data_IF_496179052087
#
_entry.id   IF_496179052087
#
_cell.length_a   1.000
_cell.length_b   1.000
_cell.length_c   1.000
_cell.angle_alpha   90.00
_cell.angle_beta   90.00
_cell.angle_gamma   90.00
#
_symmetry.space_group_name_H-M   'P 1'
#
loop_
_entity.id
_entity.type
_entity.pdbx_description
1 polymer ?
#
# COMPACT_ATOMS: atom_id res chain seq x y z
N UNK A 1 -6.14 -54.48 -19.49
CA UNK A 1 -5.89 -53.47 -18.64
C UNK A 1 -5.71 -52.31 -19.43
N UNK A 2 -6.62 -51.46 -19.02
CA UNK A 2 -7.02 -50.19 -19.43
C UNK A 2 -6.44 -49.44 -18.17
N UNK A 3 -5.31 -48.54 -18.36
CA UNK A 3 -4.93 -47.81 -17.74
C UNK A 3 -5.85 -46.74 -17.68
N UNK A 4 -6.14 -46.28 -16.56
CA UNK A 4 -6.75 -44.93 -16.38
C UNK A 4 -6.02 -44.13 -16.12
N UNK A 5 -6.01 -43.02 -17.09
CA UNK A 5 -5.49 -42.22 -17.23
C UNK A 5 -5.80 -41.67 -16.03
N UNK A 6 -5.13 -40.83 -14.85
CA UNK A 6 -5.04 -39.89 -13.69
C UNK A 6 -5.14 -38.70 -14.44
N UNK A 7 -7.27 -37.98 -14.69
CA UNK A 7 -7.00 -36.67 -15.00
C UNK A 7 -6.05 -36.06 -13.74
N UNK A 8 -4.80 -35.17 -14.10
CA UNK A 8 -4.54 -34.56 -13.43
C UNK A 8 -5.10 -33.07 -13.13
N UNK A 9 -5.99 -32.66 -12.53
CA UNK A 9 -7.04 -32.11 -12.09
C UNK A 9 -5.71 -30.67 -12.16
N UNK A 10 -6.45 -30.26 -13.50
CA UNK A 10 -5.94 -28.89 -13.77
C UNK A 10 -6.45 -27.53 -13.19
N UNK A 11 -5.26 -27.06 -12.12
CA UNK A 11 -5.70 -25.92 -10.95
C UNK A 11 -5.94 -24.82 -11.72
N UNK A 12 -7.06 -23.81 -11.76
CA UNK A 12 -7.33 -22.95 -12.97
C UNK A 12 -6.24 -22.06 -12.62
N UNK A 13 -5.38 -21.50 -13.69
CA UNK A 13 -4.51 -20.15 -13.82
C UNK A 13 -5.11 -18.58 -13.45
N UNK A 14 -5.06 -17.91 -12.48
CA UNK A 14 -4.66 -16.62 -12.14
C UNK A 14 -3.75 -15.79 -12.98
N UNK A 15 -4.09 -14.71 -13.59
CA UNK A 15 -2.75 -13.61 -14.26
C UNK A 15 -2.72 -12.45 -13.48
N UNK A 16 -1.84 -12.32 -12.57
CA UNK A 16 -1.60 -11.50 -11.29
C UNK A 16 -0.84 -9.79 -12.39
N UNK A 17 -1.30 -8.99 -12.27
CA UNK A 17 -0.68 -7.94 -12.96
C UNK A 17 -0.44 -6.57 -11.96
N UNK A 18 0.54 -6.77 -11.43
CA UNK A 18 0.84 -5.63 -10.42
C UNK A 18 1.67 -4.21 -10.94
N UNK A 19 0.78 -3.25 -10.57
CA UNK A 19 1.82 -1.62 -10.45
C UNK A 19 3.38 -2.24 -9.93
N UNK A 20 4.46 -1.78 -11.07
CA UNK A 20 5.93 -2.16 -10.38
C UNK A 20 6.28 -0.96 -9.01
N UNK A 21 5.21 -0.80 -8.05
CA UNK A 21 6.27 -0.11 -7.39
C UNK A 21 5.73 -0.80 -5.51
N UNK A 22 6.93 -0.69 -4.76
CA UNK A 22 6.33 -2.30 -3.28
C UNK A 22 5.09 -1.78 -2.98
N UNK A 23 4.65 -0.52 -2.48
CA UNK A 23 3.06 -0.77 -2.16
C UNK A 23 2.03 -1.67 -3.24
N UNK A 24 2.13 -1.38 -4.30
CA UNK A 24 1.17 -2.58 -5.07
C UNK A 24 1.78 -3.69 -5.65
N UNK A 25 3.35 -4.20 -5.86
CA UNK A 25 3.84 -5.45 -5.28
C UNK A 25 3.09 -6.31 -4.41
N UNK A 26 3.61 -5.76 -3.27
CA UNK A 26 3.50 -6.30 -1.86
C UNK A 26 2.30 -7.19 -1.84
N UNK A 27 0.65 -5.95 -1.79
CA UNK A 27 -0.90 -6.42 -1.70
C UNK A 27 -1.01 -7.44 -3.05
N UNK A 28 -0.30 -7.23 -3.96
CA UNK A 28 -0.90 -8.70 -5.04
C UNK A 28 -0.06 -9.79 -4.95
N UNK A 29 1.02 -9.86 -4.44
CA UNK A 29 1.83 -11.03 -4.42
C UNK A 29 0.83 -11.76 -3.03
N UNK A 30 0.90 -10.97 -2.05
CA UNK A 30 -0.01 -11.73 -0.82
C UNK A 30 -1.21 -12.17 -1.31
N UNK A 31 -1.84 -11.30 -2.35
CA UNK A 31 -3.38 -11.55 -2.79
C UNK A 31 -2.99 -13.12 -3.58
N UNK A 32 -1.71 -13.09 -4.64
CA UNK A 32 -1.52 -14.27 -4.94
C UNK A 32 -1.20 -15.79 -4.42
N UNK A 33 -0.29 -15.78 -2.93
CA UNK A 33 -0.37 -16.51 -2.29
C UNK A 33 -1.34 -16.81 -1.63
N UNK A 34 -2.23 -16.18 -1.09
CA UNK A 34 -3.72 -16.57 -0.32
C UNK A 34 -4.36 -17.09 -1.64
N UNK A 35 -4.26 -17.18 -2.93
CA UNK A 35 -5.26 -17.60 -4.01
C UNK A 35 -4.77 -19.02 -4.15
N UNK A 36 -3.24 -19.12 -4.01
CA UNK A 36 -2.59 -20.45 -4.88
C UNK A 36 -3.06 -21.56 -2.98
N UNK A 37 -3.35 -21.16 -1.87
CA UNK A 37 -3.59 -21.64 -0.84
C UNK A 37 -4.83 -22.26 -0.94
N UNK A 38 -5.62 -21.75 -2.08
CA UNK A 38 -6.79 -22.38 -2.40
C UNK A 38 -7.08 -22.92 -3.34
N UNK A 39 -5.89 -23.16 -4.26
CA UNK A 39 -5.95 -24.41 -5.49
C UNK A 39 -5.85 -23.58 -6.37
N UNK A 40 -5.42 -22.32 -6.57
CA UNK A 40 -5.23 -21.66 -8.00
C UNK A 40 -3.71 -21.79 -8.40
N UNK A 41 -3.79 -21.92 -9.62
CA UNK A 41 -2.04 -21.90 -10.17
C UNK A 41 -1.95 -19.99 -10.66
N UNK A 42 -0.76 -19.89 -10.23
CA UNK A 42 -0.54 -18.27 -10.05
C UNK A 42 0.27 -17.74 -11.24
N UNK A 43 0.19 -16.65 -11.65
CA UNK A 43 1.26 -16.47 -13.08
C UNK A 43 1.49 -14.93 -12.89
N UNK A 44 2.24 -14.39 -12.42
CA UNK A 44 2.50 -12.73 -12.23
C UNK A 44 3.18 -12.13 -13.63
N UNK A 45 2.40 -11.17 -14.07
CA UNK A 45 3.08 -10.89 -15.35
C UNK A 45 3.43 -9.17 -14.89
N UNK A 46 4.35 -8.97 -15.24
CA UNK A 46 5.49 -7.87 -14.39
C UNK A 46 5.72 -6.73 -15.59
N UNK A 47 6.43 -5.69 -15.80
CA UNK A 47 7.03 -4.77 -16.14
C UNK A 47 8.68 -5.15 -16.08
N UNK A 48 9.76 -4.73 -16.80
CA UNK A 48 11.20 -5.13 -16.70
C UNK A 48 11.27 -3.78 -15.62
N UNK A 49 11.14 -3.03 -15.13
CA UNK A 49 11.06 -1.36 -14.28
C UNK A 49 10.57 -2.48 -12.98
N UNK A 50 11.63 -2.40 -11.81
CA UNK A 50 11.10 -2.63 -10.20
C UNK A 50 10.60 -4.57 -10.63
N UNK A 51 11.08 -5.47 -11.11
CA UNK A 51 10.43 -6.45 -11.26
C UNK A 51 10.55 -7.35 -9.81
N UNK A 52 9.39 -8.20 -9.46
CA UNK A 52 9.48 -9.11 -8.42
C UNK A 52 10.40 -9.91 -8.23
N UNK A 53 10.91 -10.57 -7.23
CA UNK A 53 12.20 -11.70 -7.05
C UNK A 53 11.38 -12.76 -7.54
N UNK A 54 11.60 -13.76 -7.85
CA UNK A 54 10.89 -14.72 -8.12
C UNK A 54 11.37 -15.73 -6.88
N UNK A 55 12.63 -15.81 -6.79
CA UNK A 55 13.33 -16.83 -5.24
C UNK A 55 12.09 -16.55 -3.86
N UNK A 56 11.08 -15.35 -4.21
CA UNK A 56 11.15 -15.59 -2.57
C UNK A 56 9.54 -15.78 -3.04
N UNK A 57 8.97 -16.61 -4.30
CA UNK A 57 7.78 -17.50 -4.85
C UNK A 57 8.11 -18.46 -5.65
N UNK A 58 8.64 -19.34 -5.15
CA UNK A 58 9.39 -20.73 -6.24
C UNK A 58 8.06 -21.09 -6.71
N UNK A 59 6.55 -21.10 -6.29
CA UNK A 59 5.14 -21.73 -6.90
C UNK A 59 4.88 -20.96 -7.35
N UNK A 60 5.23 -19.79 -8.26
CA UNK A 60 4.52 -18.67 -9.15
C UNK A 60 5.26 -19.09 -10.21
N UNK A 61 4.45 -18.79 -11.34
CA UNK A 61 5.40 -18.38 -12.77
C UNK A 61 5.59 -16.83 -12.75
N UNK A 62 6.67 -16.51 -13.41
CA UNK A 62 6.85 -15.33 -13.68
C UNK A 62 7.13 -14.56 -15.08
N UNK A 63 6.61 -14.06 -15.51
CA UNK A 63 7.06 -13.39 -17.07
C UNK A 63 6.94 -11.82 -16.88
N UNK A 64 8.17 -11.26 -17.68
CA UNK A 64 8.03 -10.10 -18.10
C UNK A 64 7.48 -9.57 -19.06
N UNK A 65 6.85 -8.41 -18.96
CA UNK A 65 6.41 -8.06 -20.35
C UNK A 65 7.42 -6.51 -20.64
N UNK A 66 8.01 -6.32 -21.87
CA UNK A 66 8.31 -5.11 -22.15
C UNK A 66 7.38 -3.78 -21.83
N UNK A 67 7.99 -3.18 -20.77
CA UNK A 67 7.39 -1.55 -20.34
C UNK A 67 7.90 -0.04 -21.14
N UNK A 68 9.08 -0.49 -22.48
CA UNK A 68 10.25 0.40 -22.80
C UNK A 68 10.30 1.70 -21.98
N UNK A 69 10.75 1.42 -20.58
CA UNK A 69 11.21 2.62 -19.63
C UNK A 69 12.67 2.38 -19.50
N UNK A 70 13.17 3.53 -19.01
CA UNK A 70 14.83 2.89 -18.00
C UNK A 70 14.58 2.91 -17.10
N UNK A 71 15.82 2.40 -16.73
CA UNK A 71 15.86 1.99 -15.03
C UNK A 71 16.31 3.22 -14.12
N UNK A 72 15.45 4.31 -14.53
CA UNK A 72 16.01 5.48 -13.71
C UNK A 72 15.00 5.22 -12.45
N UNK A 73 15.71 6.00 -11.45
CA UNK A 73 14.96 5.99 -9.88
C UNK A 73 13.58 7.32 -10.04
N UNK A 74 12.53 7.09 -9.77
CA UNK A 74 11.43 7.77 -10.43
C UNK A 74 11.07 8.17 -8.70
N UNK A 75 11.17 9.88 -8.92
CA UNK A 75 11.16 10.91 -7.30
C UNK A 75 9.33 10.32 -7.24
N UNK A 76 8.88 11.30 -6.22
CA UNK A 76 7.60 11.17 -6.15
C UNK A 76 6.69 12.08 -7.24
N UNK A 77 7.91 13.32 -7.47
CA UNK A 77 6.87 13.69 -8.79
C UNK A 77 7.13 13.29 -9.97
N UNK A 78 7.74 12.24 -10.45
CA UNK A 78 7.40 11.72 -11.49
C UNK A 78 6.50 10.51 -12.17
N UNK A 79 5.39 10.24 -10.71
CA UNK A 79 4.41 9.05 -10.49
C UNK A 79 3.92 9.24 -11.64
N UNK A 80 2.99 10.52 -11.46
CA UNK A 80 2.13 9.68 -12.27
C UNK A 80 1.86 10.47 -13.87
N UNK A 81 3.02 10.82 -14.56
CA UNK A 81 3.04 10.50 -15.94
C UNK A 81 3.91 9.56 -16.26
N UNK A 82 4.61 8.73 -15.49
CA UNK A 82 5.01 7.10 -15.13
C UNK A 82 3.83 6.04 -15.85
N UNK A 83 2.87 6.17 -14.31
CA UNK A 83 1.87 5.45 -14.96
C UNK A 83 1.25 5.48 -15.84
N UNK A 84 1.10 7.27 -16.15
CA UNK A 84 0.46 7.26 -17.72
C UNK A 84 0.91 6.68 -19.11
N UNK A 85 2.62 6.29 -19.11
CA UNK A 85 3.24 5.82 -19.57
C UNK A 85 3.40 4.18 -19.66
N UNK A 86 3.50 3.86 -18.56
CA UNK A 86 3.37 2.04 -18.31
C UNK A 86 1.65 1.75 -19.08
N UNK A 87 0.76 2.57 -18.83
CA UNK A 87 -0.73 2.20 -20.12
C UNK A 87 -1.07 2.07 -21.08
N UNK A 88 0.02 3.41 -21.82
CA UNK A 88 0.68 3.12 -23.26
C UNK A 88 1.24 2.18 -23.66
N UNK A 89 2.61 1.80 -22.98
CA UNK A 89 3.15 0.99 -23.33
C UNK A 89 3.16 -0.67 -23.16
N UNK A 90 2.21 -0.84 -22.14
CA UNK A 90 2.87 -2.44 -21.70
C UNK A 90 1.47 -2.74 -22.43
N UNK A 91 0.23 -2.48 -23.13
CA UNK A 91 -1.02 -2.90 -23.67
C UNK A 91 -0.64 -4.02 -24.52
N UNK A 92 0.14 -3.69 -26.02
CA UNK A 92 0.23 -4.55 -26.99
C UNK A 92 1.21 -5.54 -26.12
N UNK A 93 2.11 -5.67 -25.75
CA UNK A 93 3.13 -6.71 -25.19
C UNK A 93 2.29 -7.83 -24.37
N UNK A 94 1.26 -6.80 -23.41
CA UNK A 94 0.48 -7.89 -22.58
C UNK A 94 -0.49 -8.58 -22.99
N UNK A 95 -1.11 -7.88 -24.22
CA UNK A 95 -1.77 -8.54 -25.34
C UNK A 95 -1.31 -9.90 -25.79
N UNK A 96 -0.38 -9.17 -26.24
CA UNK A 96 0.14 -10.50 -27.32
C UNK A 96 1.18 -11.82 -26.27
N UNK A 97 1.65 -11.72 -24.61
CA UNK A 97 1.33 -12.64 -24.04
C UNK A 97 0.67 -13.12 -23.39
N UNK A 98 -0.64 -12.68 -23.60
CA UNK A 98 -2.07 -13.48 -23.08
C UNK A 98 -2.21 -14.10 -24.34
N UNK A 99 -2.21 -13.99 -25.58
CA UNK A 99 -2.35 -14.37 -26.33
C UNK A 99 -1.59 -15.82 -26.94
N UNK A 100 -0.40 -15.67 -26.24
CA UNK A 100 0.30 -17.03 -26.52
C UNK A 100 0.29 -17.66 -25.33
N UNK A 101 -0.14 -17.20 -24.10
CA UNK A 101 -0.59 -18.52 -23.14
C UNK A 101 -2.20 -19.06 -23.75
N UNK A 102 -2.87 -18.07 -24.21
CA UNK A 102 -3.98 -19.15 -24.94
C UNK A 102 -4.16 -19.85 -25.28
N UNK A 103 -3.28 -19.81 -26.71
CA UNK A 103 -2.66 -20.75 -27.60
C UNK A 103 -2.13 -21.29 -26.78
N UNK A 104 -0.77 -21.95 -26.28
CA UNK A 104 -0.21 -23.14 -25.32
C UNK A 104 -1.26 -23.47 -24.31
N UNK A 105 -2.66 -22.91 -23.98
CA UNK A 105 -3.60 -23.77 -23.44
C UNK A 105 -4.12 -24.98 -24.22
N UNK A 106 -4.43 -24.63 -25.61
CA UNK A 106 -4.98 -25.53 -26.27
C UNK A 106 -4.30 -26.40 -26.90
N UNK A 107 -2.22 -25.79 -27.41
CA UNK A 107 -1.88 -26.96 -28.28
C UNK A 107 -1.17 -27.97 -26.82
N UNK A 108 -0.36 -27.48 -25.67
CA UNK A 108 -0.29 -27.71 -24.79
C UNK A 108 -0.78 -28.54 -23.40
N UNK A 109 -2.18 -28.57 -23.38
CA UNK A 109 -3.36 -29.14 -22.36
C UNK A 109 -2.49 -28.41 -21.15
N UNK A 110 -1.94 -27.44 -21.02
CA UNK A 110 -2.00 -26.20 -20.11
C UNK A 110 -2.81 -25.51 -18.93
N UNK A 111 -3.12 -26.01 -17.68
CA UNK A 111 -4.28 -24.96 -17.48
C UNK A 111 -4.71 -23.57 -17.76
N UNK A 112 -6.32 -23.73 -17.63
CA UNK A 112 -6.79 -22.45 -18.34
C UNK A 112 -6.80 -21.43 -17.86
N UNK A 113 -6.70 -20.38 -18.21
CA UNK A 113 -6.52 -18.76 -17.55
C UNK A 113 -8.15 -18.76 -16.97
N UNK A 114 -8.45 -19.05 -15.42
CA UNK A 114 -9.84 -18.40 -15.53
C UNK A 114 -9.68 -16.88 -14.94
N UNK A 115 -9.04 -15.95 -14.21
CA UNK A 115 -8.78 -14.85 -14.19
C UNK A 115 -7.88 -14.07 -14.63
N UNK A 116 -7.74 -12.49 -14.92
CA UNK A 116 -6.58 -11.75 -14.90
C UNK A 116 -7.14 -10.54 -13.51
N UNK A 117 -6.34 -10.65 -12.44
CA UNK A 117 -6.12 -9.89 -11.58
C UNK A 117 -5.50 -8.54 -11.66
N UNK A 118 -5.81 -7.48 -11.76
CA UNK A 118 -4.88 -6.28 -12.13
C UNK A 118 -4.89 -4.83 -10.85
N UNK A 119 -3.68 -4.47 -10.42
CA UNK A 119 -3.80 -3.26 -10.04
C UNK A 119 -4.74 -2.51 -10.53
N UNK A 120 -5.57 -1.28 -9.71
CA UNK A 120 -6.31 -0.45 -10.01
C UNK A 120 -5.47 0.70 -11.20
N UNK A 121 -4.43 0.63 -11.20
CA UNK A 121 -3.55 1.90 -11.49
C UNK A 121 -3.11 1.08 -12.77
N UNK A 122 -3.01 -0.44 -13.58
CA UNK A 122 -2.86 -1.02 -14.47
C UNK A 122 -3.91 -0.82 -15.38
N UNK A 123 -4.96 0.16 -15.71
CA UNK A 123 -6.27 -0.22 -16.18
C UNK A 123 -6.47 -0.12 -17.59
N UNK A 124 -4.77 -0.12 -18.23
CA UNK A 124 -4.85 -0.96 -19.71
C UNK A 124 -5.16 -2.61 -19.70
N UNK A 125 -5.34 -3.20 -18.46
CA UNK A 125 -5.42 -4.80 -18.48
C UNK A 125 -7.18 -4.85 -18.83
N UNK A 126 -7.97 -4.26 -18.43
CA UNK A 126 -9.15 -4.10 -19.03
C UNK A 126 -9.82 -4.32 -20.16
N UNK A 127 -9.60 -2.95 -21.02
CA UNK A 127 -9.62 -3.55 -22.47
C UNK A 127 -8.86 -4.36 -22.87
N UNK A 128 -7.57 -4.79 -22.55
CA UNK A 128 -7.31 -6.39 -22.93
C UNK A 128 -7.70 -7.56 -22.68
N UNK A 129 -8.34 -7.56 -21.93
CA UNK A 129 -9.13 -8.68 -21.04
C UNK A 129 -10.51 -8.98 -21.43
N UNK A 130 -11.19 -8.10 -22.06
CA UNK A 130 -12.43 -7.77 -22.81
C UNK A 130 -11.98 -8.23 -24.36
N UNK A 131 -10.89 -7.92 -24.76
CA UNK A 131 -10.41 -8.35 -26.48
C UNK A 131 -9.83 -9.75 -26.52
N UNK A 132 -9.32 -10.57 -25.55
CA UNK A 132 -9.31 -11.99 -25.65
C UNK A 132 -10.10 -12.46 -24.91
N UNK A 133 -11.47 -11.98 -24.04
CA UNK A 133 -12.20 -12.80 -23.57
C UNK A 133 -12.43 -13.48 -22.21
N UNK A 134 -11.42 -12.76 -21.88
CA UNK A 134 -11.18 -13.12 -20.74
C UNK A 134 -11.97 -12.63 -19.13
N UNK A 135 -12.24 -13.05 -17.87
CA UNK A 135 -12.84 -12.24 -17.30
C UNK A 135 -11.60 -11.41 -16.26
N UNK A 136 -11.85 -10.30 -15.72
CA UNK A 136 -11.08 -9.37 -15.17
C UNK A 136 -11.51 -8.97 -13.68
N UNK A 137 -10.57 -8.99 -13.15
CA UNK A 137 -10.58 -8.71 -11.16
C UNK A 137 -9.72 -7.11 -10.83
N UNK A 138 -10.15 -6.02 -10.26
CA UNK A 138 -9.49 -5.04 -9.90
C UNK A 138 -9.02 -5.34 -8.73
N UNK A 139 -7.95 -4.99 -8.39
CA UNK A 139 -7.17 -4.94 -7.02
C UNK A 139 -7.15 -3.69 -7.06
N UNK A 140 -7.38 -3.06 -5.46
CA UNK A 140 -7.08 -1.65 -5.14
C UNK A 140 -6.45 -1.99 -3.63
N UNK A 141 -5.39 -1.20 -3.51
CA UNK A 141 -4.21 -1.59 -2.58
C UNK A 141 -4.48 0.04 -1.91
N UNK A 142 -5.30 0.84 -2.29
CA UNK A 142 -5.65 1.63 -1.44
C UNK A 142 -6.65 1.71 -0.59
N UNK A 143 -7.08 2.73 0.32
CA UNK A 143 -8.08 2.77 1.38
C UNK A 143 -9.66 3.16 0.56
N UNK A 144 -10.87 2.60 0.81
CA UNK A 144 -11.91 3.00 0.53
C UNK A 144 -12.38 4.50 0.43
N UNK A 145 -11.95 5.05 1.38
CA UNK A 145 -11.84 6.44 1.65
C UNK A 145 -11.06 7.00 1.06
N UNK A 146 -10.16 7.10 -0.06
CA UNK A 146 -9.32 7.66 -0.54
C UNK A 146 -10.36 7.25 -1.72
N UNK A 147 -10.72 6.42 -2.58
CA UNK A 147 -11.88 6.39 -3.65
C UNK A 147 -12.46 7.41 -3.60
N UNK A 148 -13.77 7.58 -2.89
CA UNK A 148 -14.21 8.30 -2.32
C UNK A 148 -14.04 9.38 -2.40
N UNK A 149 -12.93 9.86 -1.95
CA UNK A 149 -12.03 11.33 -1.82
C UNK A 149 -11.78 11.95 -3.71
N UNK A 150 -11.00 10.93 -4.33
CA UNK A 150 -10.83 10.78 -5.47
C UNK A 150 -12.33 11.51 -6.57
N UNK A 151 -13.41 10.50 -6.24
CA UNK A 151 -14.11 10.43 -7.11
C UNK A 151 -15.33 12.14 -6.61
N UNK A 152 -14.97 12.47 -5.22
CA UNK A 152 -15.25 14.11 -5.06
C UNK A 152 -14.66 14.84 -5.80
N UNK A 153 -13.58 14.50 -5.95
CA UNK A 153 -12.47 15.68 -6.32
C UNK A 153 -12.66 15.47 -8.23
N UNK A 154 -13.06 14.71 -8.60
CA UNK A 154 -13.92 15.01 -10.15
C UNK A 154 -15.12 15.45 -10.04
N UNK A 155 -16.41 15.37 -9.36
CA UNK A 155 -17.57 16.34 -8.66
C UNK A 155 -16.94 17.34 -8.77
N UNK A 156 -16.14 17.70 -8.16
CA UNK A 156 -15.94 19.59 -7.44
C UNK A 156 -15.15 20.17 -8.45
N UNK A 157 -14.88 19.27 -9.83
CA UNK A 157 -13.84 20.10 -10.49
C UNK A 157 -14.89 20.41 -11.72
N UNK A 158 -15.95 19.22 -11.41
CA UNK A 158 -16.84 19.49 -13.00
C UNK A 158 -18.30 20.58 -12.46
N UNK A 159 -18.01 20.97 -11.25
CA UNK A 159 -19.01 22.04 -10.53
C UNK A 159 -18.14 22.94 -10.22
N UNK A 160 -16.99 23.37 -10.68
CA UNK A 160 -16.18 24.35 -10.68
C UNK A 160 -15.54 25.19 -9.49
N UNK A 161 -15.87 24.04 -7.96
CA UNK A 161 -15.73 24.67 -7.19
C UNK A 161 -14.14 23.82 -6.63
N UNK A 162 -13.73 23.26 -7.02
CA UNK A 162 -12.37 22.56 -6.98
C UNK A 162 -11.59 24.21 -6.89
N UNK A 163 -11.35 24.79 -5.65
CA UNK A 163 -11.06 25.96 -5.82
C UNK A 163 -9.02 26.22 -5.41
N UNK A 164 -8.20 26.31 -5.89
CA UNK A 164 -6.29 26.67 -6.18
C UNK A 164 -6.44 27.31 -4.33
N UNK A 165 -5.82 26.13 -3.86
CA UNK A 165 -5.72 26.06 -2.24
C UNK A 165 -5.57 27.63 -1.84
N UNK A 166 -7.06 27.95 -1.01
CA UNK A 166 -7.30 29.11 -0.65
C UNK A 166 -8.01 29.08 0.74
N UNK A 167 -8.85 30.24 1.10
CA UNK A 167 -9.55 30.60 2.36
C UNK A 167 -10.14 29.03 2.50
N UNK A 168 -10.52 28.49 2.01
CA UNK A 168 -11.31 27.42 2.27
C UNK A 168 -10.69 26.18 2.67
N UNK A 169 -9.11 25.98 2.38
CA UNK A 169 -8.71 24.47 2.27
C UNK A 169 -8.63 24.25 3.77
N UNK A 170 -9.12 24.36 4.99
CA UNK A 170 -9.30 23.95 6.12
C UNK A 170 -11.13 23.74 6.32
N UNK A 171 -11.60 23.84 5.73
CA UNK A 171 -13.51 23.35 5.54
C UNK A 171 -13.62 22.15 5.16
N UNK A 172 -14.38 21.58 5.99
CA UNK A 172 -14.83 20.06 5.15
C UNK A 172 -15.50 19.63 4.18
N UNK A 173 -15.09 18.78 3.45
CA UNK A 173 -15.83 18.25 2.26
C UNK A 173 -16.62 17.67 2.44
N UNK A 174 -18.34 18.20 1.90
CA UNK A 174 -19.30 17.74 2.16
C UNK A 174 -19.60 16.15 1.83
N UNK A 175 -20.21 15.53 2.67
CA UNK A 175 -20.44 13.83 2.57
C UNK A 175 -19.16 12.86 2.50
N UNK A 176 -18.10 13.57 2.84
CA UNK A 176 -16.47 12.92 3.04
C UNK A 176 -15.78 13.60 4.22
N UNK A 177 -16.76 13.53 5.69
CA UNK A 177 -16.47 13.53 7.13
C UNK A 177 -15.21 12.32 7.46
N UNK A 178 -14.07 12.64 7.58
CA UNK A 178 -13.59 14.30 8.47
C UNK A 178 -13.03 14.52 7.53
N UNK A 179 -12.67 14.58 5.92
CA UNK A 179 -11.88 15.35 4.97
C UNK A 179 -12.07 16.46 4.89
N UNK A 180 -10.88 17.49 5.15
CA UNK A 180 -10.72 18.78 4.63
C UNK A 180 -10.58 18.98 2.91
N UNK A 181 -10.91 20.31 2.71
CA UNK A 181 -10.54 20.49 0.67
C UNK A 181 -8.87 19.78 0.69
N UNK A 182 -8.12 20.49 1.48
CA UNK A 182 -6.33 19.95 1.79
C UNK A 182 -6.11 18.88 2.09
N UNK A 183 -6.90 17.99 2.66
CA UNK A 183 -6.98 16.51 2.92
C UNK A 183 -6.62 15.79 1.99
N UNK A 184 -7.72 16.03 0.72
CA UNK A 184 -8.14 15.42 -0.52
C UNK A 184 -6.67 15.19 -1.43
N UNK A 185 -6.32 14.26 -1.84
CA UNK A 185 -5.52 13.77 -2.74
C UNK A 185 -5.23 14.26 -3.85
N UNK A 186 -5.62 15.96 -4.44
CA UNK A 186 -5.08 16.63 -5.20
C UNK A 186 -3.29 16.33 -5.29
N UNK A 187 -2.52 16.00 -6.41
CA UNK A 187 -1.55 16.20 -6.19
C UNK A 187 -1.15 17.67 -6.26
N UNK A 188 -0.07 17.73 -5.56
CA UNK A 188 1.07 18.75 -5.75
C UNK A 188 2.20 18.62 -6.60
N UNK A 189 1.68 17.62 -7.16
CA UNK A 189 2.77 16.94 -8.51
C UNK A 189 2.31 16.72 -9.93
N UNK A 190 3.17 16.98 -10.40
CA UNK A 190 2.72 16.92 -12.21
C UNK A 190 1.48 18.00 -12.39
N UNK A 191 0.98 18.14 -13.38
CA UNK A 191 -0.66 19.57 -14.16
C UNK A 191 -1.60 18.32 -13.11
N UNK A 192 -2.48 19.19 -12.23
CA UNK A 192 -3.85 18.60 -12.01
C UNK A 192 -4.64 18.05 -13.37
N UNK A 193 -4.91 18.58 -14.54
CA UNK A 193 -4.88 17.79 -15.28
C UNK A 193 -4.43 16.47 -16.00
N UNK A 194 -3.33 15.88 -15.60
CA UNK A 194 -2.59 14.71 -15.84
C UNK A 194 -3.55 13.86 -14.26
N UNK A 195 -3.32 14.00 -13.21
CA UNK A 195 -3.88 13.69 -12.02
C UNK A 195 -5.63 13.46 -12.58
N UNK A 196 -6.49 14.36 -12.93
CA UNK A 196 -7.57 14.13 -13.28
C UNK A 196 -8.39 12.99 -14.51
N UNK A 197 -7.18 13.06 -15.05
CA UNK A 197 -7.56 12.28 -17.07
C UNK A 197 -6.94 11.01 -16.04
N UNK A 198 -6.08 10.88 -15.01
CA UNK A 198 -5.65 8.88 -14.34
C UNK A 198 -6.82 8.77 -13.59
N UNK A 199 -6.87 9.37 -12.74
CA UNK A 199 -8.10 9.11 -11.57
C UNK A 199 -9.46 8.58 -12.87
N UNK A 200 -9.73 9.37 -13.67
CA UNK A 200 -11.11 9.47 -14.65
C UNK A 200 -10.85 8.15 -15.68
N UNK A 201 -9.66 7.75 -15.72
CA UNK A 201 -8.94 6.49 -16.84
C UNK A 201 -9.33 5.44 -15.95
N UNK A 202 -8.60 5.25 -14.34
CA UNK A 202 -8.94 4.18 -13.04
C UNK A 202 -10.46 3.76 -12.52
N UNK A 203 -11.47 4.97 -12.69
CA UNK A 203 -12.36 4.81 -12.45
C UNK A 203 -13.41 4.75 -13.70
N UNK A 204 -13.31 4.57 -14.95
CA UNK A 204 -13.85 4.22 -15.98
C UNK A 204 -14.30 2.69 -16.23
N UNK A 205 -13.34 2.16 -15.78
CA UNK A 205 -13.14 0.82 -15.89
C UNK A 205 -14.33 -0.18 -15.50
N UNK A 206 -15.40 -0.25 -16.26
CA UNK A 206 -16.58 -0.73 -16.08
C UNK A 206 -16.78 -1.86 -16.89
N UNK A 207 -16.20 -2.65 -17.11
CA UNK A 207 -15.72 -3.88 -17.75
C UNK A 207 -15.31 -5.18 -16.74
N UNK A 208 -14.80 -5.17 -15.87
CA UNK A 208 -14.50 -6.08 -14.47
C UNK A 208 -15.02 -6.34 -14.09
N UNK A 209 -15.52 -7.70 -13.71
CA UNK A 209 -16.07 -8.84 -13.09
C UNK A 209 -16.80 -8.70 -11.46
N UNK A 210 -15.79 -7.81 -10.64
CA UNK A 210 -15.27 -7.55 -9.51
C UNK A 210 -14.76 -6.51 -8.75
N UNK A 211 -14.56 -6.23 -7.58
CA UNK A 211 -13.82 -5.44 -7.02
C UNK A 211 -13.24 -5.97 -5.71
N UNK A 212 -11.79 -6.77 -6.08
CA UNK A 212 -10.98 -6.91 -4.50
C UNK A 212 -10.74 -5.66 -4.21
N UNK A 213 -10.78 -5.61 -2.60
CA UNK A 213 -10.69 -4.46 -1.70
C UNK A 213 -8.95 -4.88 -0.80
N UNK A 214 -7.75 -4.37 -0.44
CA UNK A 214 -7.24 -4.46 0.67
C UNK A 214 -7.63 -3.68 1.71
N UNK A 215 -8.92 -3.76 2.19
CA UNK A 215 -9.13 -3.29 3.63
C UNK A 215 -10.64 -4.05 3.88
N UNK A 216 -11.41 -3.97 5.17
CA UNK A 216 -12.31 -4.28 5.75
C UNK A 216 -13.72 -3.39 6.25
N UNK A 217 -14.48 -4.09 6.83
CA UNK A 217 -15.75 -3.72 7.73
C UNK A 217 -15.73 -2.88 8.54
N UNK A 218 -14.06 -3.72 9.77
CA UNK A 218 -13.95 -3.04 11.21
C UNK A 218 -13.30 -1.54 10.87
N UNK A 219 -12.65 -1.30 9.48
CA UNK A 219 -12.00 -0.17 9.86
C UNK A 219 -12.76 0.62 8.34
N UNK A 220 -13.80 0.82 7.41
CA UNK A 220 -14.14 1.24 6.72
C UNK A 220 -15.69 0.89 5.96
N UNK A 221 -16.20 0.05 6.83
CA UNK A 221 -18.09 -0.40 6.62
C UNK A 221 -18.66 0.80 6.46
N UNK A 222 -18.31 1.87 6.53
CA UNK A 222 -19.45 3.57 5.59
C UNK A 222 -18.87 3.35 4.25
N UNK A 223 -17.70 3.63 3.90
CA UNK A 223 -17.09 4.10 2.74
C UNK A 223 -17.31 3.14 2.21
N UNK A 224 -17.32 1.51 2.47
CA UNK A 224 -17.93 0.48 1.70
C UNK A 224 -18.92 0.49 1.51
N UNK A 225 -19.85 0.75 1.82
CA UNK A 225 -21.10 0.76 2.03
C UNK A 225 -21.87 2.03 0.63
N UNK A 226 -21.24 2.79 1.37
CA UNK A 226 -21.64 4.05 0.19
C UNK A 226 -21.23 3.50 -1.52
N UNK A 227 -19.76 2.94 -1.13
CA UNK A 227 -19.29 2.65 -2.46
C UNK A 227 -20.04 1.33 -3.26
N UNK A 228 -20.42 0.75 -2.94
CA UNK A 228 -21.03 -0.36 -3.44
C UNK A 228 -22.88 0.17 -4.04
N UNK A 229 -22.98 1.22 -3.63
CA UNK A 229 -24.32 1.83 -4.36
C UNK A 229 -23.87 2.81 -5.41
N UNK A 230 -22.69 2.78 -5.92
CA UNK A 230 -21.86 3.66 -7.05
C UNK A 230 -21.33 2.29 -7.88
N UNK A 231 -21.29 1.31 -7.21
CA UNK A 231 -20.48 -0.21 -8.46
C UNK A 231 -21.72 -1.05 -9.15
N UNK A 232 -21.37 -1.65 -10.18
CA UNK A 232 -22.94 -2.29 -10.39
C UNK A 232 -22.15 -3.57 -10.02
N UNK A 233 -20.72 -4.27 -9.38
CA UNK A 233 -19.96 -5.40 -10.14
C UNK A 233 -19.91 -5.28 -8.24
N UNK A 234 -19.70 -6.62 -7.72
CA UNK A 234 -19.24 -7.00 -6.23
C UNK A 234 -18.14 -6.23 -5.86
N UNK A 235 -17.98 -6.37 -4.83
CA UNK A 235 -16.63 -5.64 -4.27
C UNK A 235 -16.51 -6.87 -2.70
N UNK A 236 -15.30 -7.15 -2.96
CA UNK A 236 -14.98 -7.85 -2.03
C UNK A 236 -13.50 -7.09 -1.30
N UNK A 237 -13.92 -7.06 0.55
CA UNK A 237 -13.13 -6.53 0.85
C UNK A 237 -12.70 -7.04 1.72
N UNK A 238 -11.43 -8.13 1.61
CA UNK A 238 -10.69 -9.32 1.62
C UNK A 238 -9.45 -8.99 2.99
N UNK A 239 -8.61 -7.80 2.99
CA UNK A 239 -7.52 -7.32 3.75
C UNK A 239 -7.69 -7.62 5.41
N UNK A 240 -6.88 -7.22 6.14
CA UNK A 240 -5.27 -6.81 5.16
C UNK A 240 -5.13 -7.73 5.21
N UNK A 241 -4.70 -7.99 3.35
CA UNK A 241 -3.62 -9.17 3.23
C UNK A 241 -2.14 -9.67 3.58
N UNK A 242 -1.99 -8.89 4.30
CA UNK A 242 -0.34 -9.26 4.67
C UNK A 242 -0.67 -9.62 6.15
N UNK A 243 -2.06 -10.44 6.47
CA UNK A 243 -1.86 -10.80 8.12
C UNK A 243 -2.90 -12.00 7.37
N UNK A 244 -3.19 -12.52 6.43
CA UNK A 244 -3.75 -13.79 5.71
C UNK A 244 -3.00 -14.53 4.73
N UNK A 245 -2.16 -13.77 4.26
CA UNK A 245 -1.30 -14.35 3.00
C UNK A 245 -0.31 -15.42 4.18
N UNK A 246 0.01 -16.27 4.00
CA UNK A 246 1.90 -16.95 4.31
C UNK A 246 2.89 -16.03 4.30
N UNK A 247 3.82 -16.22 5.20
CA UNK A 247 5.07 -15.65 5.69
C UNK A 247 5.74 -15.84 3.93
N UNK A 248 6.12 -14.60 3.37
CA UNK A 248 6.81 -14.29 2.34
C UNK A 248 7.51 -12.75 2.39
N UNK A 249 8.55 -12.78 1.84
CA UNK A 249 9.17 -11.00 1.53
C UNK A 249 8.81 -11.17 0.03
N UNK A 250 8.10 -9.73 -0.41
CA UNK A 250 7.51 -9.13 -1.21
C UNK A 250 8.89 -8.16 -1.41
N UNK A 251 9.85 -7.69 -0.75
CA UNK A 251 10.29 -6.57 -0.25
C UNK A 251 11.63 -6.50 -1.76
N UNK A 252 10.99 -5.29 -2.58
CA UNK A 252 12.43 -5.36 -3.66
C UNK A 252 13.73 -4.32 -3.04
N UNK A 253 13.79 -3.78 -1.79
CA UNK A 253 14.90 -3.78 -1.83
C UNK A 253 15.41 -4.71 -0.55
N UNK A 254 16.35 -5.43 -0.21
CA UNK A 254 17.31 -6.26 0.34
C UNK A 254 17.29 -5.82 2.14
N UNK A 255 16.27 -6.00 2.79
CA UNK A 255 16.12 -6.22 4.41
C UNK A 255 17.27 -6.21 5.25
N UNK A 256 17.64 -5.23 6.10
CA UNK A 256 18.78 -5.43 7.22
C UNK A 256 18.20 -6.39 8.35
N UNK A 257 18.18 -7.01 9.14
CA UNK A 257 17.90 -7.87 10.00
C UNK A 257 18.83 -7.49 10.98
N UNK A 258 19.64 -6.71 11.46
CA UNK A 258 20.19 -6.12 12.42
C UNK A 258 19.89 -5.63 13.42
N UNK A 259 19.00 -4.41 12.61
CA UNK A 259 17.92 -3.91 13.56
C UNK A 259 17.07 -5.51 14.37
N UNK A 260 16.56 -6.42 14.32
CA UNK A 260 16.35 -6.67 14.88
C UNK A 260 16.71 -7.29 15.92
N UNK A 261 18.15 -7.60 16.24
CA UNK A 261 18.67 -7.86 17.37
C UNK A 261 19.08 -6.34 18.29
N UNK A 262 18.83 -5.60 17.48
CA UNK A 262 18.97 -4.12 18.14
C UNK A 262 17.55 -3.59 18.83
N UNK A 263 16.86 -3.98 18.56
CA UNK A 263 15.56 -4.25 19.20
C UNK A 263 15.16 -5.00 20.38
N UNK A 264 15.79 -6.57 20.29
CA UNK A 264 15.77 -7.44 21.38
C UNK A 264 16.17 -6.67 22.63
N UNK A 265 17.19 -6.26 22.34
CA UNK A 265 17.93 -5.45 23.39
C UNK A 265 17.07 -4.12 24.21
N UNK A 266 15.62 -3.92 23.75
CA UNK A 266 14.79 -2.47 24.05
C UNK A 266 13.72 -2.66 24.74
N UNK A 267 13.60 -1.75 25.86
CA UNK A 267 12.33 -2.02 26.55
C UNK A 267 11.26 -2.20 25.90
N UNK A 268 10.30 -2.88 26.41
CA UNK A 268 8.85 -2.99 25.86
C UNK A 268 8.34 -1.81 25.23
N UNK A 269 7.66 -1.01 24.14
CA UNK A 269 6.94 -0.22 24.02
C UNK A 269 7.32 1.05 24.18
N UNK A 270 9.36 0.74 23.83
CA UNK A 270 10.05 2.49 24.26
C UNK A 270 10.46 3.18 22.41
N UNK A 271 10.34 1.97 22.05
CA UNK A 271 11.06 2.15 20.87
C UNK A 271 10.08 3.18 19.35
N UNK A 272 10.26 4.37 19.22
CA UNK A 272 10.04 4.71 18.08
C UNK A 272 10.50 3.82 16.88
N UNK A 273 9.48 3.47 15.82
CA UNK A 273 9.87 2.31 14.28
C UNK A 273 9.82 4.35 13.82
N UNK A 274 10.13 4.43 12.74
CA UNK A 274 10.54 5.66 12.01
C UNK A 274 10.93 5.31 10.42
N UNK A 275 9.79 5.00 8.98
CA UNK A 275 9.59 5.17 8.36
C UNK A 275 8.89 5.70 7.43
N UNK A 276 9.56 6.48 6.55
CA UNK A 276 8.35 7.50 4.97
C UNK A 276 8.07 6.27 3.84
N UNK A 277 8.22 5.03 3.75
CA UNK A 277 7.89 4.55 2.79
C UNK A 277 9.13 4.42 1.81
N UNK A 278 8.69 3.57 0.81
CA UNK A 278 9.79 2.92 -0.46
C UNK A 278 9.95 4.51 -1.43
N UNK A 279 8.99 5.45 -1.67
CA UNK A 279 8.96 6.47 -2.55
C UNK A 279 9.67 7.63 -1.94
N UNK A 280 9.26 8.38 -0.71
CA UNK A 280 9.01 9.44 -0.31
C UNK A 280 10.07 9.82 0.28
N UNK A 281 10.79 11.39 -0.48
CA UNK A 281 12.17 11.92 -0.21
C UNK A 281 12.02 12.94 0.62
N UNK A 282 12.98 13.58 1.20
CA UNK A 282 12.98 14.67 2.68
C UNK A 282 13.99 15.49 2.10
N UNK A 283 14.25 16.60 2.17
CA UNK A 283 15.11 17.48 1.93
C UNK A 283 16.39 17.72 2.57
N UNK A 284 17.65 18.34 3.18
CA UNK A 284 18.41 18.20 3.59
C UNK A 284 17.86 18.87 5.56
N UNK A 285 17.27 19.79 5.24
CA UNK A 285 16.93 20.87 5.90
C UNK A 285 15.71 19.98 6.81
N UNK A 286 15.18 19.10 6.35
CA UNK A 286 13.90 18.03 7.06
C UNK A 286 14.47 17.19 7.74
N UNK A 287 15.44 16.44 7.43
CA UNK A 287 16.34 15.17 7.73
C UNK A 287 17.02 15.94 8.88
N UNK A 288 17.53 17.41 9.02
CA UNK A 288 17.78 18.05 9.88
C UNK A 288 16.66 18.30 11.24
N UNK A 289 15.83 18.45 10.69
CA UNK A 289 15.04 18.45 12.09
C UNK A 289 14.24 17.61 12.72
N UNK A 290 13.91 16.62 11.57
CA UNK A 290 13.60 15.19 12.20
C UNK A 290 15.00 14.60 13.44
N UNK A 291 16.37 14.76 12.74
CA UNK A 291 17.07 14.05 13.34
C UNK A 291 17.08 14.96 15.08
N UNK A 292 17.02 15.90 14.85
CA UNK A 292 17.21 17.21 16.32
C UNK A 292 16.08 16.51 16.93
N UNK A 293 14.57 16.56 16.12
CA UNK A 293 13.39 16.31 16.69
C UNK A 293 13.70 14.48 17.84
N UNK A 294 14.54 13.88 17.13
CA UNK A 294 14.41 12.58 17.56
C UNK A 294 15.14 12.40 18.60
N UNK A 295 16.79 12.95 18.51
CA UNK A 295 17.48 13.23 19.83
C UNK A 295 16.59 13.97 20.81
N UNK A 296 16.25 15.01 20.46
CA UNK A 296 15.26 15.44 21.84
C UNK A 296 14.58 14.83 22.24
N UNK A 297 13.52 14.27 21.77
CA UNK A 297 12.75 13.36 22.76
C UNK A 297 13.52 12.25 23.32
N UNK A 298 14.35 12.35 23.51
CA UNK A 298 15.06 11.05 24.47
C UNK A 298 14.80 9.76 24.41
N UNK A 299 13.46 9.65 23.33
CA UNK A 299 13.49 8.37 23.19
C UNK A 299 14.12 7.00 22.15
N UNK A 300 14.44 5.84 22.74
CA UNK A 300 14.97 4.94 21.70
C UNK A 300 13.93 5.01 20.30
N UNK A 301 14.71 5.07 19.40
CA UNK A 301 14.47 5.19 17.59
C UNK A 301 15.22 3.96 16.83
N UNK A 302 14.21 3.20 16.28
CA UNK A 302 14.74 2.69 14.87
C UNK A 302 13.97 3.29 13.61
N UNK A 303 15.04 3.89 12.76
CA UNK A 303 15.02 4.87 11.31
C UNK A 303 15.16 4.39 10.01
N UNK A 304 14.31 4.00 9.32
CA UNK A 304 14.94 3.40 7.56
C UNK A 304 15.62 4.89 6.97
N UNK A 305 16.16 4.98 6.76
CA UNK A 305 17.05 6.05 5.50
C UNK A 305 17.29 5.28 4.36
N UNK A 306 16.40 5.51 3.34
CA UNK A 306 16.87 4.35 2.17
C UNK A 306 17.31 5.08 1.20
N UNK A 307 18.29 4.54 0.55
CA UNK A 307 19.64 5.10 -0.72
C UNK A 307 18.52 6.03 -1.41
N UNK A 308 18.59 7.17 -1.80
CA UNK A 308 17.76 7.94 -2.55
C UNK A 308 16.68 8.63 -1.80
N UNK A 309 16.74 8.34 -0.28
CA UNK A 309 15.52 9.34 0.16
C UNK A 309 15.73 10.75 0.17
N UNK A 310 17.33 11.45 0.49
CA UNK A 310 17.61 12.45 0.33
C UNK A 310 18.05 13.30 -0.25
N UNK A 311 17.51 14.43 -0.98
CA UNK A 311 17.58 15.12 -2.03
C UNK A 311 19.42 16.28 -1.81
N UNK A 312 19.98 15.55 -1.52
CA UNK A 312 21.14 15.95 -1.20
C UNK A 312 22.82 14.64 -0.83
N UNK A 313 23.60 14.71 -1.62
CA UNK A 313 24.99 13.80 -1.19
C UNK A 313 25.25 14.07 -0.07
N UNK A 314 25.32 14.99 0.68
CA UNK A 314 25.91 15.12 1.91
C UNK A 314 25.49 15.17 3.15
N UNK A 315 24.45 14.70 2.96
CA UNK A 315 23.11 14.43 4.14
C UNK A 315 23.60 13.99 5.16
N UNK A 316 24.82 12.68 5.02
CA UNK A 316 25.26 11.67 6.00
C UNK A 316 25.88 12.69 6.84
N UNK A 317 26.65 14.31 6.43
CA UNK A 317 27.10 14.66 7.54
C UNK A 317 26.20 15.39 9.12
N UNK A 318 25.42 15.76 8.58
CA UNK A 318 24.52 16.05 9.34
C UNK A 318 23.73 15.20 10.27
N UNK A 319 24.22 13.81 10.01
CA UNK A 319 23.94 12.55 11.10
C UNK A 319 25.46 11.71 11.75
N UNK A 320 26.28 12.75 11.40
CA UNK A 320 27.65 11.70 12.46
C UNK A 320 28.24 13.11 13.25
N UNK A 321 28.24 14.54 12.85
CA UNK A 321 28.83 15.32 13.93
C UNK A 321 27.84 15.88 15.00
N UNK A 322 27.99 15.51 16.35
CA UNK A 322 27.29 15.98 17.21
C UNK A 322 25.90 14.98 17.40
N UNK A 323 25.39 14.32 16.04
CA UNK A 323 24.22 13.62 16.30
C UNK A 323 24.26 12.33 16.60
N UNK A 324 25.57 11.47 16.47
CA UNK A 324 25.85 9.91 17.20
C UNK A 324 26.24 10.70 18.08
N UNK A 325 26.74 11.25 18.88
CA UNK A 325 27.33 11.49 20.04
C UNK A 325 25.74 11.86 20.82
N UNK A 326 24.71 12.77 20.78
CA UNK A 326 23.62 13.03 21.40
C UNK A 326 22.61 12.02 21.23
N UNK A 327 22.46 10.84 20.79
CA UNK A 327 21.82 9.76 20.35
C UNK A 327 22.63 8.53 20.96
N UNK A 328 23.42 8.20 21.03
CA UNK A 328 24.22 6.99 21.82
C UNK A 328 23.59 5.63 20.90
N UNK A 329 23.36 4.80 22.02
CA UNK A 329 22.97 3.58 22.02
C UNK A 329 21.62 3.20 21.34
N UNK A 330 21.10 4.35 22.17
CA UNK A 330 18.93 4.61 21.54
C UNK A 330 18.68 4.80 20.26
N UNK A 331 19.92 5.10 19.41
CA UNK A 331 19.24 5.42 18.28
C UNK A 331 19.75 4.14 16.68
N UNK A 332 19.16 3.75 16.05
CA UNK A 332 19.42 2.98 14.96
C UNK A 332 18.96 3.09 13.82
N UNK A 333 20.07 3.16 12.64
CA UNK A 333 19.63 3.70 11.26
C UNK A 333 20.10 2.51 11.35
N UNK A 334 18.64 2.19 9.84
CA UNK A 334 19.39 1.36 8.48
C UNK A 334 18.71 1.60 7.44
N UNK A 335 19.14 1.05 6.33
CA UNK A 335 18.88 1.41 4.90
C UNK A 335 17.22 0.89 4.54
N UNK A 336 17.31 -0.53 5.07
CA UNK A 336 15.76 -0.80 4.67
C UNK A 336 15.41 -1.81 5.88
N UNK A 337 14.20 -1.59 6.84
CA UNK A 337 14.11 -2.47 7.77
C UNK A 337 13.10 -3.97 7.32
N UNK A 338 13.14 -4.91 7.90
CA UNK A 338 11.60 -6.13 7.82
C UNK A 338 10.57 -5.45 8.52
N UNK A 339 9.88 -4.30 7.98
CA UNK A 339 8.87 -3.63 8.84
C UNK A 339 7.82 -4.67 9.23
N UNK A 340 7.44 -5.98 8.52
CA UNK A 340 6.67 -6.59 9.24
C UNK A 340 6.71 -6.98 10.92
N UNK A 341 8.13 -7.37 10.95
CA UNK A 341 8.33 -7.80 11.83
C UNK A 341 9.30 -6.95 12.78
N UNK A 342 9.56 -5.85 12.81
CA UNK A 342 9.63 -4.49 13.17
C UNK A 342 8.34 -3.94 14.26
N UNK A 343 7.60 -3.85 13.20
CA UNK A 343 5.95 -3.52 14.15
C UNK A 343 5.51 -4.39 15.08
N UNK A 344 5.34 -5.86 14.71
CA UNK A 344 5.44 -6.85 15.38
C UNK A 344 5.99 -6.96 16.31
N UNK A 345 7.29 -6.33 16.99
CA UNK A 345 8.06 -6.92 17.84
C UNK A 345 7.45 -5.51 19.08
N UNK A 346 8.03 -6.67 20.36
CA UNK A 346 7.19 -6.10 21.15
C UNK A 346 7.89 -4.44 22.25
N UNK A 347 9.46 -4.33 21.46
CA UNK A 347 10.06 -2.89 22.14
C UNK A 347 9.34 -1.91 21.29
N UNK A 348 8.83 -2.10 19.84
CA UNK A 348 7.92 -1.19 19.33
C UNK A 348 6.98 -0.26 19.82
N UNK A 349 6.72 0.70 20.06
CA UNK A 349 5.94 1.55 20.73
C UNK A 349 5.24 2.68 20.00
N UNK A 350 5.21 2.79 19.25
CA UNK A 350 5.21 3.77 18.12
C UNK A 350 5.57 3.67 16.72
N UNK A 351 4.51 3.98 15.35
CA UNK A 351 5.92 4.35 14.25
C UNK A 351 5.05 5.20 13.38
N UNK A 352 6.31 6.68 13.32
CA UNK A 352 6.29 7.72 12.63
C UNK A 352 6.18 7.38 11.21
N UNK A 353 5.06 7.57 10.51
CA UNK A 353 5.19 7.04 9.01
C UNK A 353 4.30 8.19 8.44
N UNK A 354 4.78 7.85 6.79
CA UNK A 354 3.93 8.61 6.17
C UNK A 354 2.66 8.35 5.64
N UNK A 355 1.99 7.35 6.16
CA UNK A 355 0.60 6.84 6.49
C UNK A 355 0.13 6.05 4.83
N UNK A 356 1.62 5.43 3.95
CA UNK A 356 0.93 4.65 2.83
C UNK A 356 -0.16 3.82 3.44
N UNK A 357 -0.87 3.27 2.89
CA UNK A 357 -2.04 2.50 3.18
C UNK A 357 -1.99 0.31 3.80
N UNK A 358 -0.52 0.52 3.03
CA UNK A 358 0.23 -0.96 3.51
C UNK A 358 0.81 -1.01 4.73
N UNK A 359 1.35 0.24 5.14
CA UNK A 359 2.44 0.43 6.49
C UNK A 359 0.79 1.08 7.45
N UNK A 360 0.03 1.77 7.13
CA UNK A 360 -0.98 2.25 8.36
C UNK A 360 -1.84 0.67 8.46
N UNK A 361 -2.11 -0.39 7.70
CA UNK A 361 -2.98 -1.92 8.10
C UNK A 361 -1.71 -2.69 8.74
N UNK A 362 -0.49 -1.98 8.58
CA UNK A 362 0.89 -2.96 9.22
C UNK A 362 0.44 -2.40 10.63
N UNK A 363 0.71 -1.49 10.97
CA UNK A 363 0.72 -0.64 12.29
C UNK A 363 -0.39 -1.12 12.75
N UNK A 364 -1.61 -1.06 12.13
CA UNK A 364 -3.07 -1.17 12.87
C UNK A 364 -3.09 -3.07 13.66
N UNK A 365 -2.66 -3.64 12.34
CA UNK A 365 -2.87 -5.32 12.74
C UNK A 365 -2.04 -5.86 13.59
N UNK A 366 -0.57 -4.87 14.26
CA UNK A 366 0.24 -4.42 15.64
C UNK A 366 -0.75 -3.80 17.02
N UNK A 367 -1.26 -2.91 16.47
CA UNK A 367 -2.13 -2.32 17.92
C UNK A 367 -0.75 -1.21 18.06
N UNK A 368 -0.26 -0.73 17.06
CA UNK A 368 1.05 0.26 17.05
C UNK A 368 0.48 1.55 16.89
N UNK A 369 0.57 2.92 17.79
CA UNK A 369 -0.24 3.79 17.18
C UNK A 369 1.08 4.44 16.84
N UNK A 370 0.77 5.67 16.01
CA UNK A 370 1.26 6.26 14.59
C UNK A 370 1.20 7.97 15.11
N UNK A 371 2.39 8.49 14.73
CA UNK A 371 3.29 9.93 13.89
C UNK A 371 2.58 9.97 12.48
N UNK A 372 1.84 10.26 12.41
CA UNK A 372 1.69 10.96 10.85
C UNK A 372 2.16 12.27 10.24
N UNK A 373 2.77 11.67 9.16
CA UNK A 373 3.60 12.49 8.58
C UNK A 373 3.35 12.13 6.62
N UNK A 374 2.30 12.56 6.22
CA UNK A 374 1.83 12.14 4.70
C UNK A 374 2.76 13.14 3.76
N UNK A 375 3.27 12.56 3.00
CA UNK A 375 3.82 13.38 1.61
C UNK A 375 3.15 13.57 0.32
N UNK A 376 2.40 12.36 -0.25
CA UNK A 376 1.56 12.82 -1.26
C UNK A 376 0.63 11.79 -1.57
N UNK A 377 -0.29 11.96 -2.74
CA UNK A 377 -1.15 10.88 -2.92
C UNK A 377 -2.04 10.83 -2.14
N UNK A 378 -2.24 9.51 -1.23
CA UNK A 378 -3.79 9.23 -0.60
C UNK A 378 -3.45 9.23 1.00
N UNK A 379 -2.31 9.83 1.05
CA UNK A 379 -1.52 9.46 2.63
C UNK A 379 -2.19 10.71 3.36
N UNK A 380 -2.69 11.82 2.68
CA UNK A 380 -3.47 12.53 4.01
C UNK A 380 -4.76 12.26 4.27
N UNK A 381 -4.97 11.76 3.20
CA UNK A 381 -6.87 11.01 3.42
C UNK A 381 -7.06 9.95 4.40
N UNK A 382 -5.75 8.71 4.47
CA UNK A 382 -4.96 7.80 5.42
C UNK A 382 -4.88 8.30 6.91
N UNK A 383 -4.23 9.35 6.91
CA UNK A 383 -3.36 10.24 8.33
C UNK A 383 -4.40 10.85 9.10
N UNK A 384 -5.57 11.81 8.17
CA UNK A 384 -7.11 12.21 8.78
C UNK A 384 -7.85 10.77 9.38
N UNK A 385 -8.02 9.68 8.67
CA UNK A 385 -8.71 8.89 8.79
C UNK A 385 -7.70 8.33 10.36
N UNK A 386 -6.52 7.68 10.73
CA UNK A 386 -5.66 7.56 11.92
C UNK A 386 -6.19 8.73 12.75
N UNK A 387 -6.11 10.31 12.58
CA UNK A 387 -6.23 10.85 13.64
C UNK A 387 -7.42 11.38 13.95
N UNK A 388 -8.46 11.39 13.58
CA UNK A 388 -10.17 11.69 14.10
C UNK A 388 -11.00 11.02 13.92
N UNK A 389 -10.48 9.49 13.06
CA UNK A 389 -12.18 8.55 12.82
C UNK A 389 -11.49 7.42 14.17
N UNK A 390 -10.39 6.87 13.97
CA UNK A 390 -9.62 5.87 14.24
C UNK A 390 -9.09 6.55 15.82
N UNK A 391 -8.77 7.48 15.93
CA UNK A 391 -7.81 7.85 16.96
C UNK A 391 -6.77 7.15 17.17
N UNK A 392 -6.18 6.78 16.81
CA UNK A 392 -4.92 5.99 16.79
C UNK A 392 -3.53 6.86 16.58
N UNK A 393 -3.52 7.99 16.29
CA UNK A 393 -1.84 8.63 15.76
C UNK A 393 -1.92 10.32 16.20
N UNK A 394 -1.02 10.71 15.71
CA UNK A 394 -1.09 12.58 15.71
C UNK A 394 -0.78 12.96 14.22
N UNK A 395 -1.42 13.41 13.89
CA UNK A 395 -1.16 13.75 12.07
C UNK A 395 0.08 15.33 12.55
N UNK A 396 1.12 15.27 11.84
CA UNK A 396 1.98 16.76 11.29
C UNK A 396 1.74 17.23 10.54
N UNK A 397 0.60 18.45 10.84
CA UNK A 397 0.15 19.19 9.66
C UNK A 397 1.22 20.45 9.31
N UNK A 398 2.26 20.83 9.67
CA UNK A 398 3.09 21.81 9.71
C UNK A 398 4.34 21.47 9.03
N UNK A 399 5.43 22.32 8.49
CA UNK A 399 6.60 22.80 8.70
C UNK A 399 7.13 21.49 10.07
N UNK A 400 7.46 20.49 9.67
CA UNK A 400 8.41 19.41 10.44
C UNK A 400 8.91 20.17 11.18
N UNK A 401 9.21 20.95 12.46
CA UNK A 401 10.08 21.89 13.03
C UNK A 401 10.43 20.85 14.17
N UNK A 402 12.07 20.36 14.59
CA UNK A 402 12.47 19.88 15.39
C UNK A 402 11.58 19.67 17.10
N UNK A 403 11.22 20.92 16.96
CA UNK A 403 10.60 21.23 18.77
C UNK A 403 9.04 20.53 18.92
N UNK A 404 8.33 20.50 17.09
CA UNK A 404 7.06 19.63 16.93
C UNK A 404 7.16 18.70 16.95
N UNK A 405 8.33 18.17 15.96
CA UNK A 405 8.21 16.74 16.08
C UNK A 405 8.88 16.22 17.72
N UNK A 406 9.85 16.94 18.63
CA UNK A 406 9.87 16.44 19.95
C UNK A 406 8.54 16.09 20.76
N UNK A 407 7.55 17.27 20.36
CA UNK A 407 6.28 17.17 21.36
C UNK A 407 5.43 16.04 20.88
N UNK A 408 5.35 15.64 19.37
CA UNK A 408 4.67 14.50 18.90
C UNK A 408 5.00 13.28 19.71
N UNK A 409 6.37 13.12 19.77
CA UNK A 409 7.05 12.00 19.85
C UNK A 409 6.77 11.77 21.54
N UNK A 410 6.80 12.83 22.22
CA UNK A 410 6.43 12.79 23.95
C UNK A 410 5.31 12.44 24.10
N UNK A 411 4.57 13.12 23.18
CA UNK A 411 2.77 12.59 23.33
C UNK A 411 2.50 11.47 23.05
N UNK A 412 2.69 10.81 22.12
CA UNK A 412 2.66 9.16 21.51
C UNK A 412 3.26 8.31 22.08
N UNK A 413 4.34 8.64 23.20
CA UNK A 413 5.22 7.28 23.69
C UNK A 413 5.40 7.63 25.32
N UNK A 414 5.33 9.20 25.80
CA UNK A 414 5.01 9.28 27.01
C UNK A 414 3.94 9.28 27.89
N UNK A 415 3.27 10.52 27.00
CA UNK A 415 1.69 10.83 27.31
C UNK A 415 0.90 10.14 27.76
N UNK A 416 0.14 10.64 28.88
CA UNK A 416 -1.42 9.70 29.03
C UNK A 416 -2.18 9.55 27.91
N UNK A 417 -2.12 10.74 26.74
CA UNK A 417 -2.98 10.62 25.61
C UNK A 417 -2.24 9.11 24.66
N UNK A 418 -0.80 8.76 24.25
CA UNK A 418 -0.52 8.14 23.66
C UNK A 418 -0.68 6.28 23.99
N UNK A 419 -0.93 6.46 25.82
CA UNK A 419 -1.19 5.26 26.04
C UNK A 419 -3.22 4.82 25.62
N UNK A 420 -3.34 5.61 25.81
CA UNK A 420 -4.88 5.46 24.91
C UNK A 420 -5.01 5.37 23.89
N UNK A 421 -4.22 5.80 23.04
CA UNK A 421 -3.84 5.91 21.59
C UNK A 421 -3.61 4.17 21.13
N UNK A 422 -2.32 3.72 22.35
CA UNK A 422 -2.10 2.19 22.11
C UNK A 422 -3.52 1.67 22.00
N UNK A 423 -4.11 1.84 23.35
CA UNK A 423 -5.21 0.95 23.54
C UNK A 423 -6.31 0.70 22.42
N UNK A 424 -6.66 2.06 22.26
CA UNK A 424 -7.54 1.61 21.06
C UNK A 424 -7.09 1.37 19.66
N UNK A 425 -5.74 1.57 19.35
CA UNK A 425 -5.01 0.59 18.40
C UNK A 425 -5.18 -1.04 18.85
N UNK A 426 -4.92 -1.42 20.02
CA UNK A 426 -4.93 -2.79 20.74
C UNK A 426 -6.32 -3.57 20.09
N UNK A 427 -7.53 -2.38 20.50
CA UNK A 427 -8.74 -2.60 20.04
C UNK A 427 -8.99 -3.27 18.63
N UNK A 428 -8.63 -2.39 17.65
CA UNK A 428 -8.65 -2.24 16.72
C UNK A 428 -8.13 -3.76 15.58
N UNK A 429 -6.64 -4.23 16.66
CA UNK A 429 -5.81 -5.08 16.41
C UNK A 429 -6.69 -6.67 16.43
N UNK A 430 -7.08 -6.94 17.41
CA UNK A 430 -8.24 -7.63 18.02
C UNK A 430 -9.40 -7.94 17.12
N UNK A 431 -10.19 -6.88 16.98
CA UNK A 431 -11.40 -6.71 15.72
C UNK A 431 -10.80 -7.24 14.53
N UNK A 432 -10.15 -6.83 14.14
CA UNK A 432 -8.81 -7.10 12.47
C UNK A 432 -8.73 -8.62 12.63
N UNK A 433 -8.21 -9.31 14.01
CA UNK A 433 -7.84 -10.60 13.82
C UNK A 433 -9.55 -11.41 13.78
N UNK A 434 -10.54 -11.12 14.43
CA UNK A 434 -11.48 -11.63 14.50
C UNK A 434 -12.05 -11.38 12.82
N UNK A 435 -11.77 -10.57 12.22
CA UNK A 435 -12.51 -10.52 10.93
C UNK A 435 -12.10 -11.26 9.90
N UNK A 436 -10.45 -11.83 9.97
CA UNK A 436 -9.71 -12.52 8.52
C UNK A 436 -10.28 -13.99 9.67
N UNK A 437 -10.53 -14.16 10.36
CA UNK A 437 -10.99 -16.10 11.13
C UNK A 437 -12.23 -16.24 10.46
N UNK A 438 -12.47 -17.65 10.39
CA UNK A 438 -13.72 -18.11 10.23
C UNK A 438 -14.91 -17.40 10.59
N UNK A 439 -16.16 -17.22 10.03
CA UNK A 439 -17.20 -16.42 10.04
C UNK A 439 -17.18 -15.03 10.50
N UNK A 440 -15.94 -14.12 10.16
CA UNK A 440 -15.30 -12.90 9.89
C UNK A 440 -15.92 -12.59 8.50
N UNK A 441 -16.11 -11.13 8.53
CA UNK A 441 -16.65 -10.41 7.37
C UNK A 441 -15.42 -10.44 5.84
N UNK A 442 -14.07 -10.10 6.30
CA UNK A 442 -13.09 -10.61 5.41
C UNK A 442 -12.64 -12.22 4.81
N UNK A 443 -13.45 -12.77 5.89
CA UNK A 443 -13.11 -14.55 5.36
C UNK A 443 -14.46 -14.84 4.41
N UNK A 444 -14.81 -14.43 4.90
CA UNK A 444 -16.34 -14.53 4.19
C UNK A 444 -16.33 -13.58 2.87
N UNK A 445 -16.22 -12.58 2.73
CA UNK A 445 -16.17 -12.13 1.42
C UNK A 445 -14.45 -12.87 0.11
N UNK A 446 -13.39 -12.99 0.77
CA UNK A 446 -12.18 -14.00 0.29
C UNK A 446 -13.32 -15.29 -0.21
N UNK A 447 -14.35 -16.25 0.92
CA UNK A 447 -15.20 -17.39 0.16
C UNK A 447 -15.59 -17.30 -0.80
N UNK A 448 -16.74 -15.94 -0.78
CA UNK A 448 -17.16 -15.45 -2.17
C UNK A 448 -16.82 -14.97 -3.32
N UNK A 449 -15.02 -14.32 -3.32
CA UNK A 449 -14.62 -14.34 -3.73
C UNK A 449 -13.79 -15.48 -4.65
N UNK A 450 -13.76 -16.71 -4.28
CA UNK A 450 -13.53 -17.83 -4.64
C UNK A 450 -14.15 -18.43 -5.66
N UNK A 451 -15.66 -18.27 -5.08
CA UNK A 451 -16.35 -18.70 -5.44
C UNK A 451 -16.75 -18.20 -6.91
N UNK A 452 -16.94 -16.83 -6.63
CA UNK A 452 -17.01 -15.69 -8.43
C UNK A 452 -15.93 -16.36 -9.12
N UNK A 453 -14.62 -16.61 -9.07
CA UNK A 453 -13.73 -16.75 -9.49
C UNK A 453 -13.90 -18.10 -10.49
N UNK A 454 -14.40 -19.25 -9.77
CA UNK A 454 -15.06 -20.73 -9.71
C UNK A 454 -15.61 -20.76 -11.07
N UNK A 455 -16.78 -19.67 -10.75
CA UNK A 455 -18.07 -19.60 -11.69
C UNK A 455 -17.61 -19.25 -13.16
N UNK A 456 -16.39 -18.52 -13.31
CA UNK A 456 -16.01 -17.98 -14.65
C UNK A 456 -15.61 -19.49 -15.33
#
# INVERSE_FOLDING_TARGET
>A
MEMEKEHKSSHPRLVLVPLPFQGHINPMLQLGSILHTKGFSITVLHTAFNSPIPSNYPEFGFVSIPDNLSEQLISADDLLPFISLLNLNCGVPFQECLAKMVQKQEVENEPSIACIIYDECMYFCDAVAKYVKLPSIVLRSTSASTYLSRNAILQLKAEGVLTSQGSTSQDLVPGLHPLRFKDLPVSKIGTPEIFLQLITNIYKTRTSSAIIWNTNDVLEQPSLQEIQKQCQVGIFPVGPLHEVAPASSSSLIKEDNSCITWLEKQKQNTVLYVSLGSLASVDKKELGEMAWGLANSKQPFLWVIRPGSVDDQEWKKLLTEGFVEAVGENGCIVKWAPQKEVLAHGAVGGFWTHCGWNSTLESISEGVPMICKPCFGDQRVNARHVSKVWRIGIQLENKCERGEIERAIKRLMVDKEGKEMRHRAKNLKERIQLDIREGGSSYNSLNKLIELIMSF
#
